data_IF_571902647515
#
_entry.id   IF_571902647515
#
_cell.length_a   1.000
_cell.length_b   1.000
_cell.length_c   1.000
_cell.angle_alpha   90.00
_cell.angle_beta   90.00
_cell.angle_gamma   90.00
#
_symmetry.space_group_name_H-M   'P 1'
#
loop_
_entity.id
_entity.type
_entity.pdbx_description
1 polymer ?
#
# COMPACT_ATOMS: atom_id res chain seq x y z
N UNK A 1 -0.39 -24.14 17.95
CA UNK A 1 -1.38 -23.04 18.01
C UNK A 1 -1.88 -22.39 17.36
N UNK A 2 -2.42 -22.01 16.14
CA UNK A 2 -3.01 -20.69 15.62
C UNK A 2 -3.88 -19.98 15.85
N UNK A 3 -3.41 -18.66 16.23
CA UNK A 3 -4.46 -17.92 16.62
C UNK A 3 -4.95 -17.31 15.38
N UNK A 4 -5.94 -17.46 15.48
CA UNK A 4 -6.74 -16.91 14.19
C UNK A 4 -7.66 -15.52 15.25
N UNK A 5 -7.04 -14.57 14.52
CA UNK A 5 -7.74 -13.06 15.24
C UNK A 5 -8.67 -13.15 14.59
N UNK A 6 -9.96 -13.10 14.79
CA UNK A 6 -11.16 -13.13 14.57
C UNK A 6 -11.28 -11.61 13.60
N UNK A 7 -11.92 -11.94 12.62
CA UNK A 7 -11.63 -10.84 11.32
C UNK A 7 -12.83 -9.97 11.96
N UNK A 8 -13.74 -10.23 12.66
CA UNK A 8 -14.57 -8.91 13.71
C UNK A 8 -13.78 -8.09 14.23
N UNK A 9 -12.83 -8.04 14.51
CA UNK A 9 -11.35 -7.11 15.31
C UNK A 9 -11.27 -5.98 14.34
N UNK A 10 -11.41 -6.20 12.79
CA UNK A 10 -10.87 -5.43 11.99
C UNK A 10 -12.20 -4.52 11.72
N UNK A 11 -13.18 -4.70 11.93
CA UNK A 11 -14.34 -3.67 11.14
C UNK A 11 -14.40 -2.87 12.82
N UNK A 12 -14.28 -2.86 13.70
CA UNK A 12 -14.78 -2.32 15.45
C UNK A 12 -13.53 -1.11 15.19
N UNK A 13 -12.35 -0.67 14.51
CA UNK A 13 -11.31 -0.37 14.69
C UNK A 13 -11.63 0.81 14.08
N UNK A 14 -12.38 1.41 12.72
CA UNK A 14 -12.24 2.55 11.70
C UNK A 14 -12.78 3.43 12.71
N UNK A 15 -14.10 3.48 13.65
CA UNK A 15 -15.11 4.09 14.33
C UNK A 15 -14.37 4.91 15.42
N UNK A 16 -13.52 5.46 15.89
CA UNK A 16 -12.99 6.24 17.18
C UNK A 16 -11.60 6.67 16.77
N UNK A 17 -12.30 7.99 15.59
CA UNK A 17 -11.37 8.81 15.56
C UNK A 17 -11.92 10.03 16.55
N UNK A 18 -11.09 10.50 17.70
CA UNK A 18 -10.99 11.58 18.45
C UNK A 18 -12.87 11.81 19.16
N UNK A 19 -12.72 10.71 20.31
CA UNK A 19 -13.45 11.00 21.60
C UNK A 19 -12.57 11.91 22.73
N UNK A 20 -13.06 12.69 22.97
CA UNK A 20 -12.13 13.44 23.98
C UNK A 20 -12.26 13.01 25.24
N UNK A 21 -11.82 11.56 25.65
CA UNK A 21 -11.95 11.01 26.58
C UNK A 21 -10.72 10.92 27.59
N UNK A 22 -11.03 11.58 28.47
CA UNK A 22 -9.96 11.27 30.06
C UNK A 22 -9.11 10.19 29.59
N UNK A 23 -8.07 9.73 30.37
CA UNK A 23 -6.50 9.02 30.17
C UNK A 23 -6.99 7.72 30.40
N UNK A 24 -8.23 7.67 30.75
CA UNK A 24 -9.13 6.22 31.62
C UNK A 24 -9.27 5.48 30.16
N UNK A 25 -10.28 6.14 29.50
CA UNK A 25 -10.87 5.91 28.49
C UNK A 25 -9.44 5.18 27.03
N UNK A 26 -8.18 5.89 27.18
CA UNK A 26 -7.34 5.68 26.17
C UNK A 26 -6.83 4.35 27.14
N UNK A 27 -6.76 4.13 28.48
CA UNK A 27 -6.29 2.96 28.95
C UNK A 27 -6.97 1.76 28.80
N UNK A 28 -8.56 2.00 28.93
CA UNK A 28 -8.99 0.62 28.79
C UNK A 28 -9.32 0.16 27.43
N UNK A 29 -8.96 1.31 26.11
CA UNK A 29 -8.56 0.48 24.66
C UNK A 29 -6.99 0.06 24.52
N UNK A 30 -6.33 0.35 25.34
CA UNK A 30 -4.83 -0.26 25.01
C UNK A 30 -4.78 -1.36 26.11
N UNK A 31 -5.58 -1.94 26.96
CA UNK A 31 -5.99 -3.00 27.85
C UNK A 31 -6.68 -4.10 27.01
N UNK A 32 -7.56 -3.62 26.15
CA UNK A 32 -8.45 -4.68 25.15
C UNK A 32 -7.24 -5.24 23.97
N UNK A 33 -6.36 -3.76 23.32
CA UNK A 33 -5.49 -3.95 22.35
C UNK A 33 -4.19 -5.95 22.98
N UNK A 34 -3.99 -5.13 24.59
CA UNK A 34 -2.93 -6.14 25.07
C UNK A 34 -3.54 -7.94 25.33
N UNK A 35 -4.46 -7.26 25.74
CA UNK A 35 -5.65 -9.02 25.74
C UNK A 35 -5.10 -9.44 24.21
N UNK A 36 -5.26 -9.19 23.00
CA UNK A 36 -5.27 -9.48 21.41
C UNK A 36 -4.13 -10.08 21.27
N UNK A 37 -2.81 -9.27 21.72
CA UNK A 37 -1.48 -9.76 21.34
C UNK A 37 -1.19 -10.48 22.37
N UNK A 38 -2.03 -10.73 23.17
CA UNK A 38 -1.91 -11.97 24.59
C UNK A 38 -0.58 -11.27 25.01
N UNK A 39 -0.14 -9.71 25.52
CA UNK A 39 0.72 -9.16 26.19
C UNK A 39 1.43 -10.12 27.65
N UNK A 40 2.21 -11.00 28.02
CA UNK A 40 2.75 -11.61 28.78
C UNK A 40 3.35 -11.01 30.80
N UNK A 41 3.80 -9.90 29.77
CA UNK A 41 4.45 -8.83 30.92
C UNK A 41 3.81 -7.79 32.10
N UNK A 42 4.12 -7.92 32.91
CA UNK A 42 3.40 -6.57 34.01
C UNK A 42 3.27 -5.40 33.03
N UNK A 43 1.77 -4.92 33.48
CA UNK A 43 1.79 -3.87 32.39
C UNK A 43 1.58 -2.32 33.65
N UNK A 44 2.55 -1.17 34.22
CA UNK A 44 2.08 -0.48 34.80
C UNK A 44 1.64 0.73 34.23
N UNK A 45 0.08 0.74 34.97
CA UNK A 45 -0.78 1.44 34.45
C UNK A 45 -0.41 2.62 35.10
N UNK A 46 0.76 3.17 36.41
CA UNK A 46 0.69 4.31 36.97
C UNK A 46 1.77 4.66 36.20
N UNK A 47 2.78 4.31 35.43
CA UNK A 47 3.88 4.71 34.51
C UNK A 47 2.93 4.89 33.32
N UNK A 48 1.98 4.49 33.01
CA UNK A 48 1.36 4.59 31.49
C UNK A 48 0.20 5.77 31.37
N UNK A 49 -0.19 6.18 32.88
CA UNK A 49 -1.57 7.46 33.54
C UNK A 49 -0.79 8.70 33.30
N UNK A 50 0.92 8.87 34.07
CA UNK A 50 1.90 9.55 34.17
C UNK A 50 2.50 9.94 32.92
N UNK A 51 2.33 8.86 31.70
CA UNK A 51 3.24 8.71 30.78
C UNK A 51 4.90 8.94 31.37
N UNK A 52 4.85 7.94 31.81
CA UNK A 52 6.59 7.79 31.87
C UNK A 52 6.93 6.61 30.96
N UNK A 53 8.06 7.02 29.72
CA UNK A 53 8.68 5.93 28.79
C UNK A 53 8.50 4.84 29.38
N UNK A 54 9.79 4.69 30.54
CA UNK A 54 9.27 3.19 31.08
C UNK A 54 8.70 2.01 31.02
N UNK A 55 7.48 2.50 31.53
CA UNK A 55 5.77 2.08 31.22
C UNK A 55 5.38 1.30 29.57
N UNK A 56 6.30 1.64 28.80
CA UNK A 56 5.69 2.20 27.14
C UNK A 56 6.60 0.98 26.32
N UNK A 57 7.81 1.38 26.80
CA UNK A 57 8.79 0.14 26.15
C UNK A 57 8.76 -1.11 25.99
N UNK A 58 8.48 -1.73 27.43
CA UNK A 58 8.50 -3.31 27.52
C UNK A 58 7.68 -3.45 26.94
N UNK A 59 6.19 -2.92 27.09
CA UNK A 59 4.92 -3.33 25.82
C UNK A 59 5.55 -3.14 24.13
N UNK A 60 6.01 -2.26 23.69
CA UNK A 60 6.19 -1.84 22.56
C UNK A 60 7.51 -2.51 22.28
N UNK A 61 8.55 -3.26 22.47
CA UNK A 61 9.35 -4.18 22.57
C UNK A 61 8.35 -5.10 22.02
N UNK A 62 8.09 -5.88 22.89
CA UNK A 62 6.92 -7.43 22.89
C UNK A 62 6.20 -6.88 21.34
N UNK A 63 6.18 -5.73 21.37
CA UNK A 63 4.67 -5.81 20.16
C UNK A 63 5.92 -5.97 19.21
N UNK A 64 6.92 -5.65 18.55
CA UNK A 64 7.28 -5.48 17.53
C UNK A 64 8.64 -6.84 17.39
N UNK A 65 9.20 -7.42 18.28
CA UNK A 65 10.21 -8.34 18.68
C UNK A 65 9.20 -9.48 18.61
N UNK A 66 8.50 -9.83 19.77
CA UNK A 66 8.40 -10.96 20.33
C UNK A 66 6.73 -11.51 19.62
N UNK A 67 5.58 -10.79 19.17
CA UNK A 67 4.48 -10.82 19.15
C UNK A 67 4.12 -11.53 17.85
N UNK A 68 4.95 -11.12 16.89
CA UNK A 68 4.90 -11.31 15.73
C UNK A 68 6.38 -12.38 15.05
N UNK A 69 6.70 -13.67 14.99
CA UNK A 69 7.89 -13.63 14.22
C UNK A 69 8.41 -13.35 13.35
N UNK A 70 7.25 -13.56 12.06
CA UNK A 70 7.78 -12.81 10.54
C UNK A 70 8.27 -11.63 10.43
N UNK A 71 7.27 -10.61 11.11
CA UNK A 71 7.81 -9.18 11.45
C UNK A 71 9.04 -8.97 12.30
N UNK A 72 9.44 -9.69 12.71
CA UNK A 72 10.84 -9.67 13.93
C UNK A 72 12.10 -9.86 12.77
N UNK A 73 11.74 -10.99 12.22
CA UNK A 73 13.25 -10.94 10.89
C UNK A 73 12.75 -10.30 9.46
N UNK A 74 11.56 -9.69 9.23
CA UNK A 74 11.48 -8.45 8.39
C UNK A 74 12.04 -7.26 8.59
N UNK A 75 12.12 -7.20 10.20
CA UNK A 75 12.78 -6.42 10.91
C UNK A 75 14.39 -6.32 10.79
N UNK A 76 14.62 -7.52 11.14
CA UNK A 76 16.27 -7.97 11.31
C UNK A 76 16.92 -7.65 9.67
N UNK A 77 15.91 -8.46 8.70
CA UNK A 77 16.67 -8.13 7.17
C UNK A 77 16.49 -6.73 6.88
N UNK A 78 15.77 -5.84 7.34
CA UNK A 78 15.75 -4.70 7.21
C UNK A 78 16.96 -3.76 8.13
N UNK A 79 17.65 -4.74 8.66
CA UNK A 79 18.39 -3.58 9.41
C UNK A 79 18.22 -2.93 10.28
N UNK A 80 16.71 -2.90 10.54
CA UNK A 80 15.91 -2.27 12.01
C UNK A 80 15.74 -3.39 13.00
N UNK A 81 16.65 -4.47 13.41
CA UNK A 81 16.81 -4.52 14.98
C UNK A 81 16.38 -4.40 16.17
N UNK A 82 15.84 -4.71 16.64
CA UNK A 82 15.22 -3.86 18.22
C UNK A 82 15.74 -4.52 19.32
N UNK A 83 16.40 -5.37 19.16
CA UNK A 83 16.64 -6.35 20.45
C UNK A 83 18.33 -5.49 21.51
N UNK A 84 17.74 -5.41 22.53
CA UNK A 84 18.93 -5.16 23.59
C UNK A 84 19.73 -3.44 23.23
N UNK A 85 18.69 -2.54 23.26
CA UNK A 85 19.09 -1.59 23.22
C UNK A 85 18.73 -1.15 24.34
N UNK A 86 19.28 0.34 24.72
CA UNK A 86 19.38 1.51 25.10
C UNK A 86 17.82 1.83 25.15
N UNK A 87 17.15 2.68 26.15
CA UNK A 87 16.12 3.19 25.80
C UNK A 87 15.78 3.90 24.47
N UNK A 88 16.73 5.21 24.67
CA UNK A 88 17.27 6.26 23.30
C UNK A 88 17.16 5.33 22.05
N UNK A 89 17.64 4.54 22.17
CA UNK A 89 18.77 3.94 20.85
C UNK A 89 17.49 3.05 20.39
N UNK A 90 16.66 2.43 20.88
CA UNK A 90 15.51 1.92 20.58
C UNK A 90 14.11 2.26 20.45
N UNK A 91 14.28 3.77 21.27
CA UNK A 91 13.21 4.99 20.61
C UNK A 91 13.36 4.96 19.28
N UNK A 92 14.74 5.67 19.00
CA UNK A 92 15.49 6.39 17.76
C UNK A 92 14.85 5.00 16.41
N UNK A 93 15.67 3.47 16.51
CA UNK A 93 14.49 2.86 16.07
C UNK A 93 13.45 1.94 15.67
N UNK A 94 12.23 2.53 16.91
CA UNK A 94 10.88 2.54 16.77
C UNK A 94 10.42 3.74 15.93
N UNK A 95 11.18 4.69 15.53
CA UNK A 95 10.44 5.63 15.28
C UNK A 95 11.23 5.86 13.60
N UNK A 96 12.09 5.06 12.88
CA UNK A 96 12.43 4.76 11.86
C UNK A 96 11.80 3.68 11.24
N UNK A 97 11.81 2.66 12.29
CA UNK A 97 10.27 1.01 11.64
C UNK A 97 8.95 1.96 11.76
N UNK A 98 8.48 2.99 12.43
CA UNK A 98 7.31 3.37 12.10
C UNK A 98 7.35 4.23 10.81
N UNK A 99 8.09 4.68 10.33
CA UNK A 99 8.10 5.51 9.18
C UNK A 99 8.76 4.92 8.01
N UNK A 100 9.41 3.68 8.06
CA UNK A 100 10.01 3.38 6.49
C UNK A 100 9.39 2.22 6.50
N UNK A 101 8.64 1.07 7.27
CA UNK A 101 8.24 0.07 7.52
C UNK A 101 6.30 0.12 7.74
N UNK A 102 5.90 0.91 8.34
CA UNK A 102 4.78 1.08 8.43
C UNK A 102 4.19 2.69 7.94
N UNK A 103 5.46 3.28 7.30
CA UNK A 103 4.54 4.53 6.54
C UNK A 103 3.99 5.48 7.80
N UNK A 104 3.95 5.01 9.23
CA UNK A 104 3.26 5.44 9.72
C UNK A 104 3.70 6.64 10.42
N UNK A 105 3.44 8.23 10.63
CA UNK A 105 3.77 9.35 11.55
C UNK A 105 3.58 9.41 12.60
N UNK A 106 4.34 9.55 13.42
CA UNK A 106 4.37 9.70 15.29
C UNK A 106 3.93 11.19 15.31
N UNK A 107 2.91 11.41 15.91
CA UNK A 107 2.44 12.58 16.71
C UNK A 107 3.50 13.08 17.28
N UNK A 108 4.06 12.47 18.41
CA UNK A 108 4.67 12.48 19.38
C UNK A 108 6.31 12.84 18.46
N UNK A 109 7.45 13.89 19.00
CA UNK A 109 8.71 13.65 18.49
C UNK A 109 9.55 12.71 19.75
N UNK A 110 10.27 12.03 18.84
CA UNK A 110 11.40 11.19 19.69
C UNK A 110 11.56 11.48 21.31
N UNK A 111 11.94 12.85 21.87
CA UNK A 111 12.24 13.42 23.02
C UNK A 111 10.92 13.43 23.58
N UNK A 112 9.50 13.64 23.14
CA UNK A 112 8.45 13.62 23.82
C UNK A 112 8.10 12.61 24.29
N UNK A 113 8.39 11.49 23.71
CA UNK A 113 8.00 10.41 23.92
C UNK A 113 9.04 9.52 24.85
N UNK A 114 10.28 10.41 24.98
CA UNK A 114 11.13 9.71 26.05
C UNK A 114 10.73 10.80 27.62
N UNK A 115 10.47 12.32 27.32
CA UNK A 115 10.23 12.62 28.66
C UNK A 115 8.70 12.44 29.32
N UNK A 116 9.05 12.75 30.62
CA UNK A 116 7.83 12.31 31.60
C UNK A 116 6.56 12.93 31.07
N UNK A 117 4.66 12.18 30.56
CA UNK A 117 4.08 13.16 30.48
C UNK A 117 3.00 12.90 28.85
N UNK A 118 2.80 13.24 28.22
CA UNK A 118 1.79 13.18 26.86
C UNK A 118 1.17 11.93 27.31
N UNK A 119 0.79 11.82 28.23
CA UNK A 119 0.08 10.30 28.24
C UNK A 119 -0.29 9.53 27.32
N UNK A 120 -1.57 10.79 27.42
CA UNK A 120 -3.22 10.26 26.29
C UNK A 120 -2.05 9.70 24.96
N UNK A 121 -1.37 11.00 24.54
CA UNK A 121 -0.64 10.78 23.22
C UNK A 121 0.15 9.51 22.78
N UNK A 122 0.77 9.19 24.04
CA UNK A 122 1.73 7.91 24.12
C UNK A 122 1.01 6.45 23.72
N UNK A 123 -0.18 6.94 24.70
CA UNK A 123 -1.05 5.50 24.86
C UNK A 123 -1.98 5.68 23.32
N UNK A 124 -2.18 6.67 22.92
CA UNK A 124 -3.03 6.80 21.04
C UNK A 124 -1.85 6.21 20.27
N UNK A 125 -0.47 6.49 20.23
CA UNK A 125 0.24 6.41 19.55
C UNK A 125 1.19 4.78 19.61
N UNK A 126 0.71 3.94 21.32
CA UNK A 126 0.93 2.55 21.13
C UNK A 126 0.28 1.39 20.94
N UNK A 127 -1.54 2.42 20.97
CA UNK A 127 -2.30 1.50 20.47
C UNK A 127 -2.21 1.41 18.91
N UNK A 128 -1.83 2.79 18.30
CA UNK A 128 -2.14 2.50 16.65
C UNK A 128 -0.71 1.84 16.34
N UNK A 129 0.08 1.81 16.91
CA UNK A 129 1.73 0.55 17.29
C UNK A 129 1.11 -0.53 17.08
N UNK A 130 0.42 -1.17 18.21
CA UNK A 130 -0.10 -2.68 18.36
C UNK A 130 -1.47 -2.78 16.67
N UNK A 131 -2.14 -2.13 16.28
CA UNK A 131 -3.14 -2.39 15.58
C UNK A 131 -2.17 -2.48 13.37
N UNK A 132 -1.01 -1.66 13.59
CA UNK A 132 0.01 -1.64 12.72
C UNK A 132 0.45 -3.03 12.18
N UNK A 133 1.01 -3.26 13.92
CA UNK A 133 1.90 -4.84 13.67
C UNK A 133 0.68 -6.21 13.55
N UNK A 134 -0.80 -5.84 14.40
CA UNK A 134 -1.08 -6.90 14.13
C UNK A 134 -2.22 -6.76 12.86
N UNK A 135 -2.24 -5.57 11.25
CA UNK A 135 -2.14 -5.67 10.41
C UNK A 135 -1.26 -6.66 9.81
N UNK A 136 -0.36 -5.85 10.03
CA UNK A 136 1.01 -6.59 9.34
C UNK A 136 1.50 -8.40 9.33
N UNK A 137 1.09 -8.48 10.82
CA UNK A 137 1.20 -9.78 11.29
C UNK A 137 0.11 -10.68 10.10
N UNK A 138 -1.17 -10.35 10.37
CA UNK A 138 -2.07 -10.97 9.19
C UNK A 138 -1.85 -11.12 7.76
N UNK A 139 -1.24 -9.83 7.52
CA UNK A 139 -0.84 -9.73 5.91
C UNK A 139 0.28 -10.95 5.68
N UNK A 140 1.33 -11.07 6.45
CA UNK A 140 2.57 -12.01 6.44
C UNK A 140 2.35 -13.18 7.11
N UNK A 141 0.68 -13.92 7.80
CA UNK A 141 0.59 -15.30 7.83
C UNK A 141 -0.14 -15.66 6.66
N UNK A 142 -0.63 -14.71 5.81
CA UNK A 142 -1.77 -15.27 4.72
C UNK A 142 -0.89 -16.00 3.59
N UNK A 143 0.63 -15.89 3.56
CA UNK A 143 1.59 -15.75 2.82
C UNK A 143 1.92 -17.24 2.20
N UNK A 144 1.45 -18.23 2.82
CA UNK A 144 1.67 -19.23 2.08
C UNK A 144 0.63 -20.17 0.86
N UNK A 145 -0.72 -20.45 2.12
CA UNK A 145 -1.58 -20.93 1.62
C UNK A 145 -2.63 -19.96 0.38
N UNK A 146 -2.98 -19.26 1.10
CA UNK A 146 -3.62 -18.50 -0.02
C UNK A 146 -2.96 -18.11 -1.50
N UNK A 147 -1.64 -17.88 -1.09
CA UNK A 147 -0.90 -17.53 -2.43
C UNK A 147 -0.50 -19.18 -3.38
N UNK A 148 -0.64 -20.15 -2.48
CA UNK A 148 -0.49 -21.09 -3.44
C UNK A 148 -1.86 -21.67 -3.61
N UNK A 149 -3.16 -20.76 -3.33
CA UNK A 149 -4.71 -21.45 -3.70
C UNK A 149 -4.91 -20.69 -4.54
N UNK A 150 -4.16 -19.32 -4.70
CA UNK A 150 -4.44 -18.30 -6.17
C UNK A 150 -3.94 -18.37 -7.14
N UNK A 151 -2.50 -19.23 -6.95
CA UNK A 151 -1.69 -19.08 -8.16
C UNK A 151 -1.98 -21.15 -8.50
N UNK A 152 -2.80 -21.67 -7.53
CA UNK A 152 -3.53 -23.25 -8.43
C UNK A 152 -4.87 -23.04 -8.75
N UNK A 153 -5.52 -21.91 -7.93
CA UNK A 153 -6.98 -21.31 -8.92
C UNK A 153 -6.28 -20.77 -10.16
N UNK A 154 -5.37 -20.06 -10.53
CA UNK A 154 -4.85 -19.34 -11.63
C UNK A 154 -4.87 -20.53 -12.78
N UNK A 155 -3.93 -21.43 -12.41
CA UNK A 155 -4.14 -22.30 -12.85
C UNK A 155 -4.75 -23.33 -13.71
N UNK A 156 -5.92 -23.34 -12.55
CA UNK A 156 -7.01 -24.26 -12.88
C UNK A 156 -8.36 -23.47 -14.13
N UNK A 157 -7.99 -22.05 -13.77
CA UNK A 157 -8.63 -21.29 -14.53
C UNK A 157 -8.33 -21.31 -15.92
N UNK A 158 -7.00 -20.84 -16.20
CA UNK A 158 -5.89 -21.21 -16.97
C UNK A 158 -6.33 -22.49 -18.07
N UNK A 159 -6.69 -23.13 -17.35
CA UNK A 159 -6.44 -24.82 -17.96
C UNK A 159 -7.84 -25.40 -18.44
N UNK A 160 -9.23 -23.96 -18.20
CA UNK A 160 -10.30 -24.25 -17.98
C UNK A 160 -10.26 -23.82 -20.09
N UNK A 161 -11.34 -25.31 -20.71
CA UNK A 161 -10.79 -25.48 -21.70
C UNK A 161 -11.96 -23.81 -22.71
N UNK A 162 -12.77 -23.42 -21.89
CA UNK A 162 -13.90 -22.31 -22.47
C UNK A 162 -12.51 -20.65 -22.56
N UNK A 163 -11.67 -20.81 -21.84
CA UNK A 163 -10.25 -19.85 -21.76
C UNK A 163 -9.75 -19.68 -23.08
N UNK A 164 -9.25 -21.05 -23.28
CA UNK A 164 -8.22 -21.49 -24.68
C UNK A 164 -9.50 -20.66 -25.85
N UNK A 165 -10.49 -21.00 -25.84
CA UNK A 165 -11.33 -20.17 -27.33
C UNK A 165 -11.03 -18.86 -26.84
N UNK A 166 -11.52 -18.15 -25.88
CA UNK A 166 -11.01 -16.57 -25.07
C UNK A 166 -9.82 -16.33 -25.38
N UNK A 167 -8.75 -17.27 -25.52
CA UNK A 167 -7.48 -16.87 -25.73
C UNK A 167 -7.30 -16.59 -27.65
N UNK A 168 -7.63 -17.72 -28.16
CA UNK A 168 -7.90 -17.65 -29.55
C UNK A 168 -8.48 -16.19 -29.83
N UNK A 169 -9.37 -16.10 -29.58
CA UNK A 169 -10.52 -14.81 -30.02
C UNK A 169 -9.63 -13.43 -29.56
N UNK A 170 -8.93 -13.55 -28.65
CA UNK A 170 -7.94 -12.60 -28.12
C UNK A 170 -7.39 -12.09 -29.36
N UNK A 171 -6.42 -13.26 -29.68
CA UNK A 171 -5.51 -13.11 -30.62
C UNK A 171 -6.12 -12.82 -31.94
N UNK A 172 -6.83 -13.54 -32.67
CA UNK A 172 -8.04 -13.15 -33.64
C UNK A 172 -8.16 -12.03 -33.68
N UNK A 173 -8.63 -11.06 -32.90
CA UNK A 173 -8.61 -9.89 -32.37
C UNK A 173 -7.83 -8.59 -33.01
N UNK A 174 -6.57 -8.97 -32.01
CA UNK A 174 -5.36 -8.59 -32.24
C UNK A 174 -4.89 -8.26 -33.72
N UNK A 175 -5.21 -9.76 -34.05
CA UNK A 175 -4.45 -9.94 -35.77
C UNK A 175 -5.89 -9.25 -36.94
N UNK A 176 -7.22 -9.15 -36.20
CA UNK A 176 -7.49 -7.94 -37.42
C UNK A 176 -7.52 -6.75 -37.18
N UNK A 177 -7.56 -6.41 -35.96
CA UNK A 177 -7.08 -5.10 -35.71
C UNK A 177 -5.32 -4.14 -36.32
N UNK A 178 -4.59 -5.50 -36.43
CA UNK A 178 -3.32 -5.00 -37.05
C UNK A 178 -3.33 -4.76 -38.33
N UNK A 179 -4.56 -5.86 -39.01
CA UNK A 179 -4.76 -5.96 -40.26
C UNK A 179 -5.73 -4.77 -40.91
N UNK A 180 -6.08 -4.27 -40.03
CA UNK A 180 -7.39 -2.86 -40.20
C UNK A 180 -6.71 -1.59 -40.26
N UNK A 181 -5.11 -1.58 -39.44
CA UNK A 181 -4.28 -0.60 -39.31
C UNK A 181 -3.58 -0.25 -40.69
N UNK A 182 -2.94 -1.63 -41.29
CA UNK A 182 -2.40 -1.79 -42.76
C UNK A 182 -3.14 -0.91 -44.19
N UNK A 183 -4.01 -1.45 -43.87
CA UNK A 183 -5.07 -1.13 -44.99
C UNK A 183 -5.83 -0.32 -44.69
N UNK A 184 -5.78 1.03 -43.71
CA UNK A 184 -6.06 2.11 -43.19
C UNK A 184 -5.18 2.73 -43.90
N UNK A 185 -3.90 2.42 -43.77
CA UNK A 185 -2.50 3.10 -43.71
C UNK A 185 -2.54 3.28 -45.81
N UNK A 186 -2.54 2.12 -46.18
CA UNK A 186 -2.38 2.19 -47.22
C UNK A 186 -3.52 2.86 -48.27
N UNK A 187 -4.85 2.93 -47.93
CA UNK A 187 -5.85 3.85 -48.42
C UNK A 187 -5.61 5.12 -48.19
N UNK A 188 -5.06 5.91 -46.64
CA UNK A 188 -4.89 7.09 -46.66
C UNK A 188 -3.59 7.00 -47.56
N UNK A 189 -2.55 6.73 -47.98
CA UNK A 189 -1.80 6.55 -49.15
C UNK A 189 -1.81 7.15 -50.47
N UNK A 190 -3.08 5.94 -50.60
CA UNK A 190 -3.64 6.31 -52.33
C UNK A 190 -4.73 7.44 -52.04
N UNK A 191 -4.95 8.10 -50.80
CA UNK A 191 -5.73 9.53 -50.83
C UNK A 191 -4.98 10.47 -51.35
N UNK A 192 -3.86 10.58 -50.37
CA UNK A 192 -2.38 11.21 -50.34
C UNK A 192 -2.28 11.86 -51.62
N UNK A 193 -1.79 10.44 -52.63
CA UNK A 193 -1.45 10.71 -54.26
C UNK A 193 -2.63 11.02 -54.81
N UNK A 194 -3.56 11.13 -54.47
CA UNK A 194 -4.71 11.87 -54.95
C UNK A 194 -5.23 12.93 -55.36
N UNK A 195 -4.60 13.31 -53.90
CA UNK A 195 -5.06 14.75 -53.38
C UNK A 195 -3.73 15.85 -53.93
N UNK A 196 -2.46 15.34 -53.77
CA UNK A 196 -1.24 16.22 -54.43
C UNK A 196 -1.31 16.28 -56.17
N UNK A 197 -2.04 14.98 -56.69
CA UNK A 197 -2.62 14.86 -58.42
C UNK A 197 -3.55 15.95 -58.94
N UNK A 198 -4.83 15.74 -57.84
CA UNK A 198 -5.92 17.26 -57.76
C UNK A 198 -4.92 19.17 -57.57
N UNK A 199 -4.26 18.48 -56.63
CA UNK A 199 -3.13 20.12 -56.42
C UNK A 199 -2.25 20.36 -57.14
N UNK A 200 -1.98 19.70 -57.88
CA UNK A 200 -0.91 19.71 -59.36
C UNK A 200 -1.76 20.66 -60.50
N UNK A 201 -3.03 19.83 -60.40
CA UNK A 201 -3.85 19.92 -61.52
C UNK A 201 -4.21 21.35 -61.43
N UNK A 202 -4.54 21.74 -60.20
CA UNK A 202 -5.58 23.31 -59.96
C UNK A 202 -4.37 24.04 -59.68
N UNK A 203 -3.16 24.03 -59.42
CA UNK A 203 -1.98 24.77 -59.85
C UNK A 203 -1.88 25.40 -61.39
N UNK A 204 -2.04 24.34 -62.55
CA UNK A 204 -1.58 24.25 -63.72
C UNK A 204 -3.04 25.52 -64.01
N UNK A 205 -4.08 25.11 -63.73
CA UNK A 205 -5.18 25.80 -64.07
C UNK A 205 -4.76 27.36 -63.33
N UNK A 206 -5.02 27.39 -62.82
CA UNK A 206 -4.14 29.18 -62.21
C UNK A 206 -3.22 29.72 -62.88
N UNK A 207 -2.00 29.30 -63.82
CA UNK A 207 -1.10 29.69 -64.87
C UNK A 207 -1.84 30.43 -65.59
N UNK A 208 -3.32 29.52 -66.20
CA UNK A 208 -3.54 30.02 -67.35
C UNK A 208 -4.98 31.43 -67.41
N UNK A 209 -4.37 31.71 -66.25
CA UNK A 209 -5.55 32.93 -66.12
C UNK A 209 -4.42 34.80 -65.81
N UNK A 210 -3.15 34.33 -65.88
CA UNK A 210 -2.78 35.85 -65.95
C UNK A 210 -1.67 35.83 -67.23
N UNK A 211 -2.34 35.37 -68.10
CA UNK A 211 -1.94 35.71 -69.42
C UNK A 211 -3.39 36.81 -70.24
N UNK A 212 -3.82 37.65 -69.68
CA UNK A 212 -4.40 38.78 -70.71
C UNK A 212 -4.22 40.26 -69.79
N UNK A 213 -2.62 40.54 -70.38
CA UNK A 213 -2.36 42.13 -70.18
C UNK A 213 -3.44 42.70 -71.29
N UNK A 214 -4.37 43.73 -70.90
CA UNK A 214 -5.07 44.02 -72.11
C UNK A 214 -3.97 45.70 -72.67
N UNK A 215 -3.96 45.56 -73.97
CA UNK A 215 -3.08 46.45 -74.44
C UNK A 215 -3.87 47.22 -74.93
N UNK A 216 -4.04 48.52 -74.27
CA UNK A 216 -3.96 49.64 -75.06
C UNK A 216 -3.62 50.82 -74.00
#
# INVERSE_FOLDING_TARGET
MKTTIPSFFFLFLQKNMLSTGDVQGFLRRLETLLRVIKYPGYVDYNGLSTGDASAFLPILSFTLISFSPPLAEQLTVTGLELTCKTDLRFTDTLYKVLRDVFNYKPILTKQQFLQRGFSQRKISVMCDVINLVLQKHNQLMKSPEVEERLSALEAQIKSHPGLHRLSILEKRIEELESQRNTDKEDLMDRVERITDMLRSTSCLLKNTESATTPCK
#
